data_IF_668810637138
#
_entry.id   IF_668810637138
#
_cell.length_a   1.000
_cell.length_b   1.000
_cell.length_c   1.000
_cell.angle_alpha   90.00
_cell.angle_beta   90.00
_cell.angle_gamma   90.00
#
_symmetry.space_group_name_H-M   'P 1'
#
loop_
_entity.id
_entity.type
_entity.pdbx_description
1 polymer ?
#
# COMPACT_ATOMS: atom_id res chain seq x y z
N UNK A 1 -15.05 -7.34 44.79
CA UNK A 1 -14.20 -6.93 43.26
C UNK A 1 -14.55 -5.47 43.02
N UNK A 2 -13.76 -4.40 43.09
CA UNK A 2 -13.80 -3.58 43.00
C UNK A 2 -13.72 -2.98 41.38
N UNK A 3 -14.89 -2.10 41.59
CA UNK A 3 -15.36 -1.58 40.41
C UNK A 3 -14.42 -0.70 39.43
N UNK A 4 -13.71 -0.84 39.99
CA UNK A 4 -11.88 -0.29 39.25
C UNK A 4 -11.10 -1.42 38.43
N UNK A 5 -11.14 -2.52 38.37
CA UNK A 5 -10.73 -3.70 38.28
C UNK A 5 -11.56 -3.70 36.52
N UNK A 6 -12.92 -3.83 37.11
CA UNK A 6 -13.45 -4.50 35.34
C UNK A 6 -13.48 -3.14 34.46
N UNK A 7 -13.04 -2.06 35.28
CA UNK A 7 -13.41 -0.77 34.17
C UNK A 7 -11.93 -0.84 33.36
N UNK A 8 -10.87 -1.39 34.05
CA UNK A 8 -9.48 -1.48 33.36
C UNK A 8 -9.23 -2.93 32.47
N UNK A 9 -9.98 -3.90 32.86
CA UNK A 9 -10.25 -5.29 31.80
C UNK A 9 -10.67 -4.94 30.53
N UNK A 10 -11.88 -4.22 30.73
CA UNK A 10 -12.69 -4.03 29.40
C UNK A 10 -11.85 -2.79 28.33
N UNK A 11 -11.39 -2.10 29.03
CA UNK A 11 -10.40 -1.04 28.47
C UNK A 11 -9.36 -1.53 27.48
N UNK A 12 -8.41 -2.60 28.05
CA UNK A 12 -7.64 -3.63 27.67
C UNK A 12 -8.17 -4.65 26.41
N UNK A 13 -9.26 -5.03 26.81
CA UNK A 13 -9.47 -6.11 25.82
C UNK A 13 -10.22 -4.78 24.29
N UNK A 14 -10.48 -3.83 24.46
CA UNK A 14 -11.18 -3.28 23.53
C UNK A 14 -10.03 -2.53 22.74
N UNK A 15 -8.86 -2.18 23.47
CA UNK A 15 -7.72 -1.66 22.74
C UNK A 15 -7.03 -2.91 22.06
N UNK A 16 -7.10 -4.21 22.24
CA UNK A 16 -6.55 -5.32 21.70
C UNK A 16 -7.26 -5.72 20.16
N UNK A 17 -8.55 -5.78 20.38
CA UNK A 17 -9.10 -5.82 19.49
C UNK A 17 -9.12 -4.79 18.23
N UNK A 18 -9.31 -3.47 18.87
CA UNK A 18 -8.73 -2.32 17.60
C UNK A 18 -7.18 -2.70 17.08
N UNK A 19 -6.41 -2.78 17.64
CA UNK A 19 -5.11 -3.30 17.18
C UNK A 19 -5.33 -4.41 16.16
N UNK A 20 -5.41 -5.50 16.58
CA UNK A 20 -6.05 -6.63 15.95
C UNK A 20 -6.44 -6.05 14.22
N UNK A 21 -7.92 -5.70 14.90
CA UNK A 21 -8.80 -4.83 13.34
C UNK A 21 -8.22 -4.04 12.30
N UNK A 22 -6.84 -3.23 13.27
CA UNK A 22 -6.13 -2.23 12.50
C UNK A 22 -5.32 -3.85 11.42
N UNK A 23 -4.48 -3.88 11.99
CA UNK A 23 -3.75 -5.50 11.62
C UNK A 23 -4.12 -6.18 10.17
N UNK A 24 -5.55 -6.85 10.48
CA UNK A 24 -5.99 -7.65 9.68
C UNK A 24 -6.61 -7.11 8.71
N UNK A 25 -7.17 -5.71 8.64
CA UNK A 25 -7.65 -4.55 7.47
C UNK A 25 -5.95 -4.11 6.72
N UNK A 26 -4.89 -4.08 7.42
CA UNK A 26 -3.99 -3.86 6.83
C UNK A 26 -3.27 -4.43 6.41
N UNK A 27 -3.22 -6.06 6.26
CA UNK A 27 -2.58 -7.47 5.21
C UNK A 27 -3.46 -7.23 3.89
N UNK A 28 -4.55 -7.23 3.91
CA UNK A 28 -5.14 -7.38 2.14
C UNK A 28 -5.06 -5.73 1.53
N UNK A 29 -4.53 -4.77 2.10
CA UNK A 29 -4.03 -3.69 1.64
C UNK A 29 -2.92 -3.39 1.08
N UNK A 30 -1.94 -4.17 2.15
CA UNK A 30 -0.72 -4.36 1.73
C UNK A 30 -0.31 -5.31 0.65
N UNK A 31 -0.94 -6.16 0.48
CA UNK A 31 -1.27 -7.02 -0.97
C UNK A 31 -1.96 -6.65 -2.20
N UNK A 32 -3.06 -5.57 -1.98
CA UNK A 32 -3.45 -4.87 -2.93
C UNK A 32 -2.44 -4.08 -3.58
N UNK A 33 -1.60 -3.14 -2.24
CA UNK A 33 -0.66 -2.16 -2.75
C UNK A 33 0.35 -2.21 -3.16
N UNK A 34 0.72 -3.93 -3.36
CA UNK A 34 1.75 -4.42 -3.87
C UNK A 34 1.88 -5.00 -5.25
N UNK A 35 0.57 -5.62 -5.53
CA UNK A 35 -0.22 -5.61 -6.58
C UNK A 35 -0.26 -4.61 -7.74
N UNK A 36 -0.47 -3.75 -6.85
CA UNK A 36 -0.96 -2.55 -7.98
C UNK A 36 0.33 -2.06 -8.26
N UNK A 37 1.28 -1.94 -7.79
CA UNK A 37 2.73 -1.66 -7.68
C UNK A 37 3.52 -2.25 -8.93
N UNK A 38 3.52 -3.71 -8.34
CA UNK A 38 3.31 -4.29 -9.46
C UNK A 38 2.86 -4.53 -10.50
N UNK A 39 2.06 -4.17 -10.82
CA UNK A 39 1.24 -4.22 -12.39
C UNK A 39 1.63 -2.82 -13.25
N UNK A 40 1.38 -1.94 -12.44
CA UNK A 40 2.05 -0.07 -12.82
C UNK A 40 3.66 -0.31 -13.44
N UNK A 41 4.29 -1.09 -12.68
CA UNK A 41 5.60 -0.96 -12.76
C UNK A 41 5.72 -1.91 -14.09
N UNK A 42 5.41 -3.42 -14.20
CA UNK A 42 5.32 -4.05 -15.60
C UNK A 42 4.59 -3.43 -16.48
N UNK A 43 3.88 -2.87 -16.63
CA UNK A 43 2.87 -2.37 -18.18
C UNK A 43 3.68 -0.87 -18.33
N UNK A 44 4.24 -0.47 -17.30
CA UNK A 44 5.43 0.92 -18.04
C UNK A 44 6.50 -0.04 -19.30
N UNK A 45 6.81 -1.14 -18.72
CA UNK A 45 8.20 -1.82 -19.75
C UNK A 45 7.74 -2.38 -20.85
N UNK A 46 8.69 -2.89 -21.52
CA UNK A 46 8.58 -3.91 -22.44
C UNK A 46 8.31 -4.81 -22.05
N UNK A 47 7.46 -5.84 -22.90
CA UNK A 47 6.18 -7.05 -21.98
C UNK A 47 7.33 -7.97 -22.12
N UNK A 48 8.49 -8.22 -22.14
CA UNK A 48 9.53 -9.26 -22.40
C UNK A 48 10.21 -9.65 -21.26
N UNK A 49 10.07 -8.46 -20.16
CA UNK A 49 11.34 -8.42 -18.95
C UNK A 49 10.20 -9.02 -17.96
N UNK A 50 10.70 -9.96 -17.58
CA UNK A 50 10.64 -11.14 -16.34
C UNK A 50 11.26 -10.42 -15.43
N UNK A 51 10.83 -9.80 -14.46
CA UNK A 51 11.20 -9.74 -13.44
C UNK A 51 11.09 -10.22 -11.83
N UNK A 52 12.17 -10.95 -11.37
CA UNK A 52 11.99 -11.64 -10.21
C UNK A 52 11.47 -11.31 -8.87
N UNK A 53 11.24 -10.29 -8.61
CA UNK A 53 11.18 -9.74 -7.63
C UNK A 53 10.64 -7.93 -7.92
N UNK A 54 10.00 -7.23 -7.01
CA UNK A 54 9.42 -6.05 -7.18
C UNK A 54 10.29 -4.91 -7.36
N UNK A 55 11.29 -4.75 -6.99
CA UNK A 55 12.28 -3.80 -6.33
C UNK A 55 12.91 -3.53 -7.83
N UNK A 56 13.49 -4.89 -7.86
CA UNK A 56 14.13 -5.15 -9.86
C UNK A 56 13.27 -4.47 -10.36
N UNK A 57 12.17 -4.81 -10.40
CA UNK A 57 11.10 -4.13 -11.75
C UNK A 57 10.75 -2.83 -11.47
N UNK A 58 10.81 -2.22 -10.26
CA UNK A 58 11.04 -0.69 -9.64
C UNK A 58 12.46 -0.01 -10.07
N UNK A 59 13.02 -0.54 -9.94
CA UNK A 59 14.24 0.05 -10.26
C UNK A 59 14.65 0.46 -12.04
N UNK A 60 14.63 -0.56 -12.38
CA UNK A 60 14.52 -0.91 -13.66
C UNK A 60 13.08 0.04 -14.40
N UNK A 61 11.73 0.62 -14.23
CA UNK A 61 11.02 0.98 -14.65
C UNK A 61 11.68 2.74 -13.86
N UNK A 62 12.15 2.86 -12.97
CA UNK A 62 12.92 4.14 -12.65
C UNK A 62 13.83 4.64 -13.81
N UNK A 63 14.64 3.84 -14.19
CA UNK A 63 15.17 4.07 -15.04
C UNK A 63 15.01 4.43 -16.70
N UNK A 64 13.98 3.91 -16.63
CA UNK A 64 13.63 4.11 -18.09
C UNK A 64 12.30 5.38 -17.76
N UNK A 65 12.51 6.58 -18.55
CA UNK A 65 11.77 7.91 -18.99
C UNK A 65 10.31 7.84 -19.30
N UNK A 66 9.48 6.79 -19.82
CA UNK A 66 8.59 6.40 -20.20
C UNK A 66 7.92 5.56 -19.24
N UNK A 67 8.10 4.40 -18.86
CA UNK A 67 7.71 3.90 -17.57
C UNK A 67 7.71 4.63 -16.67
N UNK A 68 8.71 4.99 -15.88
CA UNK A 68 8.33 6.15 -14.91
C UNK A 68 7.35 7.60 -15.07
N UNK A 69 7.18 7.73 -16.05
CA UNK A 69 6.15 8.96 -16.36
C UNK A 69 4.68 8.12 -16.29
N UNK A 70 4.48 7.00 -17.13
CA UNK A 70 3.70 5.83 -16.70
C UNK A 70 2.95 5.26 -15.23
N UNK A 71 4.42 5.13 -14.63
CA UNK A 71 3.80 4.01 -13.40
C UNK A 71 3.26 5.06 -12.55
N UNK A 72 3.79 6.50 -12.32
CA UNK A 72 3.10 8.21 -11.54
C UNK A 72 1.76 7.83 -11.73
N UNK A 73 1.76 7.92 -12.84
CA UNK A 73 -0.07 8.43 -13.52
C UNK A 73 -0.65 6.66 -12.97
N UNK A 74 -0.15 5.86 -13.40
CA UNK A 74 -1.26 4.43 -13.00
C UNK A 74 -1.21 4.00 -11.60
N UNK A 75 0.15 4.71 -10.69
CA UNK A 75 0.09 4.56 -9.00
C UNK A 75 -1.16 5.37 -8.93
N UNK A 76 -1.13 6.85 -9.36
CA UNK A 76 -1.44 7.59 -8.79
C UNK A 76 -3.24 7.59 -8.79
N UNK A 77 -3.86 7.08 -10.22
CA UNK A 77 -4.61 6.55 -10.89
C UNK A 77 -5.49 5.57 -9.74
N UNK A 78 -4.94 4.91 -9.54
CA UNK A 78 -5.42 3.48 -8.56
C UNK A 78 -5.26 3.76 -7.78
N UNK A 79 -4.66 4.37 -6.78
CA UNK A 79 -4.88 4.65 -5.49
C UNK A 79 -5.43 5.43 -4.93
N UNK A 80 -6.07 6.41 -5.85
CA UNK A 80 -7.20 7.36 -5.66
C UNK A 80 -8.23 7.00 -5.68
N UNK A 81 -8.88 5.73 -6.64
CA UNK A 81 -9.87 4.80 -6.79
C UNK A 81 -10.38 4.10 -5.44
N UNK A 82 -11.66 4.33 -5.39
CA UNK A 82 -12.58 3.64 -4.56
C UNK A 82 -11.86 2.35 -4.03
N UNK A 83 -11.79 1.73 -4.82
CA UNK A 83 -11.19 0.13 -4.61
C UNK A 83 -10.06 0.07 -3.01
N UNK A 84 -9.25 1.63 -3.15
CA UNK A 84 -8.36 1.46 -1.90
C UNK A 84 -8.48 2.61 -0.59
N UNK A 85 -10.64 3.23 -0.88
CA UNK A 85 -10.61 4.43 -0.20
C UNK A 85 -10.74 3.79 1.23
N UNK A 86 -10.69 2.73 1.48
CA UNK A 86 -10.92 1.70 3.09
C UNK A 86 -9.74 1.44 3.02
N UNK A 87 -8.49 1.46 2.78
CA UNK A 87 -7.17 0.93 3.02
C UNK A 87 -6.22 2.44 3.83
N UNK A 88 -6.05 2.12 5.55
CA UNK A 88 -5.56 2.72 5.91
C UNK A 88 -4.13 3.35 4.92
N UNK A 89 -3.60 4.06 5.36
CA UNK A 89 -2.01 4.63 4.72
C UNK A 89 -1.99 4.74 3.14
N UNK A 90 -3.37 4.55 2.08
CA UNK A 90 -3.13 5.41 0.81
C UNK A 90 -3.24 6.28 0.79
N UNK A 91 -2.97 7.41 1.32
CA UNK A 91 -2.54 8.79 1.44
C UNK A 91 -1.06 8.99 1.62
N UNK A 92 -0.21 7.93 2.01
CA UNK A 92 0.85 8.28 2.68
C UNK A 92 1.89 7.33 1.35
N UNK A 93 1.06 6.39 1.27
CA UNK A 93 1.50 5.74 -0.10
C UNK A 93 1.73 6.83 -1.06
N UNK A 94 0.21 7.48 -1.98
CA UNK A 94 0.67 9.07 -2.91
C UNK A 94 1.47 9.76 -2.49
N UNK A 95 1.73 10.08 -1.56
CA UNK A 95 3.10 11.33 -0.62
C UNK A 95 4.28 10.45 -1.39
N UNK A 96 4.57 9.66 -1.20
CA UNK A 96 5.99 8.53 -1.21
C UNK A 96 5.98 8.27 -2.89
N UNK A 97 5.21 8.28 -3.50
CA UNK A 97 5.22 8.27 -4.80
C UNK A 97 5.70 9.58 -5.43
N UNK A 98 4.73 10.41 -5.15
CA UNK A 98 5.14 11.78 -5.36
C UNK A 98 6.48 12.23 -4.89
N UNK A 99 7.19 11.65 -4.02
CA UNK A 99 8.46 12.21 -3.56
C UNK A 99 9.43 11.11 -4.34
N UNK A 100 9.50 10.03 -4.63
CA UNK A 100 9.80 8.80 -5.69
C UNK A 100 10.04 9.23 -7.22
N UNK A 101 9.05 9.85 -7.93
CA UNK A 101 8.70 10.22 -8.93
C UNK A 101 9.09 12.12 -9.49
N UNK A 102 9.74 12.63 -7.84
CA UNK A 102 10.26 13.79 -8.46
C UNK A 102 11.92 13.74 -9.56
#
# INVERSE_FOLDING_TARGET
>A
MNMKITVVIVTVIILLCATAFAAESLQPCNEKFKSTMTYCFQNGLPTFMDFGNLNELRDTCMNDATCKTFAKKCLISNFESEEFSNCPLVQTYIKSINRMFR
#
